data_IF_499271106265
#
_entry.id   IF_499271106265
#
_cell.length_a   1.000
_cell.length_b   1.000
_cell.length_c   1.000
_cell.angle_alpha   90.00
_cell.angle_beta   90.00
_cell.angle_gamma   90.00
#
_symmetry.space_group_name_H-M   'P 1'
#
loop_
_entity.id
_entity.type
_entity.pdbx_description
1 polymer ?
#
# COMPACT_ATOMS: atom_id res chain seq x y z
N UNK A 1 25.60 38.96 -11.01
CA UNK A 1 25.63 37.48 -11.15
C UNK A 1 24.34 37.54 -9.39
N UNK A 2 23.41 37.14 -10.13
CA UNK A 2 22.07 36.76 -9.53
C UNK A 2 21.90 35.34 -9.33
N UNK A 3 21.40 34.65 -8.46
CA UNK A 3 20.61 33.65 -7.64
C UNK A 3 21.43 32.11 -7.77
N UNK A 4 22.44 32.00 -7.10
CA UNK A 4 22.34 30.92 -6.71
C UNK A 4 20.92 30.23 -6.16
N UNK A 5 20.61 29.09 -7.68
CA UNK A 5 19.53 28.60 -7.08
C UNK A 5 19.61 27.30 -6.05
N UNK A 6 18.80 28.08 -5.23
CA UNK A 6 18.45 27.18 -4.25
C UNK A 6 17.72 26.03 -4.60
N UNK A 7 18.15 24.68 -4.10
CA UNK A 7 17.92 23.53 -4.97
C UNK A 7 16.18 23.34 -4.63
N UNK A 8 15.35 23.60 -4.84
CA UNK A 8 14.08 23.54 -4.74
C UNK A 8 13.63 22.85 -3.97
N UNK A 9 12.12 23.67 -3.04
CA UNK A 9 11.43 22.92 -1.98
C UNK A 9 10.66 21.15 -2.51
N UNK A 10 11.21 20.32 -1.85
CA UNK A 10 10.26 18.93 -2.33
C UNK A 10 9.49 19.08 -2.61
N UNK A 11 8.73 18.38 -3.51
CA UNK A 11 6.97 17.99 -4.37
C UNK A 11 6.95 17.00 -3.34
N UNK A 12 5.75 17.56 -2.46
CA UNK A 12 4.93 16.75 -1.71
C UNK A 12 3.40 16.61 -2.01
N UNK A 13 3.52 15.17 -1.46
CA UNK A 13 1.73 15.07 -1.20
C UNK A 13 1.57 14.70 0.33
N UNK A 14 0.39 14.19 0.13
CA UNK A 14 0.00 14.32 2.02
C UNK A 14 -1.43 13.18 1.14
N UNK A 15 -1.23 11.75 1.71
CA UNK A 15 -2.19 11.25 1.29
C UNK A 15 -3.66 11.09 2.41
N UNK A 16 -4.53 11.50 1.88
CA UNK A 16 -6.05 11.73 2.78
C UNK A 16 -6.29 10.78 4.12
N UNK A 17 -6.47 9.56 3.88
CA UNK A 17 -7.00 8.56 4.77
C UNK A 17 -5.53 8.65 5.74
N UNK A 18 -4.65 8.05 4.91
CA UNK A 18 -3.00 7.60 6.18
C UNK A 18 -2.25 8.04 6.60
N UNK A 19 -2.40 9.54 6.22
CA UNK A 19 -1.33 10.85 6.51
C UNK A 19 -0.57 10.04 6.25
N UNK A 20 -0.06 9.25 4.99
CA UNK A 20 1.47 9.55 4.52
C UNK A 20 2.04 10.19 3.66
N UNK A 21 3.02 11.05 4.30
CA UNK A 21 3.58 12.51 3.14
C UNK A 21 4.57 11.56 1.95
N UNK A 22 4.43 11.75 1.05
CA UNK A 22 5.70 11.49 0.18
C UNK A 22 6.05 12.67 -0.29
N UNK A 23 7.84 12.92 -0.34
CA UNK A 23 8.31 13.97 -0.68
C UNK A 23 9.51 13.73 -1.74
N UNK A 24 9.71 14.05 -2.74
CA UNK A 24 10.43 14.01 -3.93
C UNK A 24 11.51 15.41 -4.05
N UNK A 25 12.64 14.98 -4.40
CA UNK A 25 13.95 15.97 -5.10
C UNK A 25 14.17 16.02 -6.11
N UNK A 26 14.60 17.25 -7.16
CA UNK A 26 14.60 17.49 -8.66
C UNK A 26 16.34 15.67 -8.19
N UNK A 27 17.17 15.75 -7.49
CA UNK A 27 18.21 15.22 -7.13
C UNK A 27 17.83 13.18 -7.42
N UNK A 28 16.20 12.96 -7.80
CA UNK A 28 16.18 11.88 -8.18
C UNK A 28 15.70 11.32 -6.51
N UNK A 29 15.77 11.66 -5.25
CA UNK A 29 15.79 11.10 -3.93
C UNK A 29 14.24 11.13 -3.40
N UNK A 30 13.77 11.02 -2.27
CA UNK A 30 12.77 10.88 -1.45
C UNK A 30 12.23 10.06 -0.26
N UNK A 31 11.53 10.85 -0.07
CA UNK A 31 11.17 10.74 1.25
C UNK A 31 9.47 10.03 1.64
N UNK A 32 9.68 9.16 1.91
CA UNK A 32 8.31 8.48 2.61
C UNK A 32 7.88 7.88 4.05
N UNK A 33 6.83 8.50 4.53
CA UNK A 33 6.88 8.47 6.03
C UNK A 33 5.05 8.44 6.09
N UNK A 34 4.94 7.97 7.41
CA UNK A 34 3.70 8.55 8.34
C UNK A 34 3.77 10.28 8.70
N UNK A 35 2.76 11.21 8.40
CA UNK A 35 3.16 12.31 9.07
C UNK A 35 3.60 12.60 10.53
N UNK A 36 2.98 11.74 11.08
CA UNK A 36 3.48 12.15 12.74
C UNK A 36 4.98 11.97 13.29
N UNK A 37 4.99 11.11 12.03
CA UNK A 37 6.70 10.41 11.99
C UNK A 37 7.75 11.37 11.44
N UNK A 38 7.23 12.26 10.77
CA UNK A 38 7.84 13.22 10.00
C UNK A 38 8.86 14.15 10.45
N UNK A 39 8.29 15.02 11.47
CA UNK A 39 9.38 15.71 12.63
C UNK A 39 10.41 15.11 13.35
N UNK A 40 10.25 13.76 14.06
CA UNK A 40 11.35 12.92 14.22
C UNK A 40 12.45 12.19 13.36
N UNK A 41 11.90 12.12 11.91
CA UNK A 41 12.50 11.29 10.80
C UNK A 41 13.57 12.52 10.81
N UNK A 42 13.04 14.25 11.08
CA UNK A 42 13.79 15.02 10.32
C UNK A 42 14.79 15.72 11.21
N UNK A 43 14.37 15.12 12.49
CA UNK A 43 15.14 15.34 13.45
C UNK A 43 16.35 14.73 14.04
N UNK A 44 16.56 13.70 13.31
CA UNK A 44 17.42 12.64 13.43
C UNK A 44 18.74 12.63 12.72
N UNK A 45 20.13 12.86 13.52
CA UNK A 45 21.01 12.90 13.16
C UNK A 45 22.15 11.88 14.21
N UNK A 46 22.98 10.88 13.39
CA UNK A 46 23.67 11.21 12.25
C UNK A 46 22.87 10.71 10.96
N UNK A 47 23.40 11.20 10.15
CA UNK A 47 22.52 10.50 8.78
C UNK A 47 23.22 9.04 8.85
N UNK A 48 22.12 8.07 8.44
CA UNK A 48 22.93 6.84 7.48
C UNK A 48 23.81 7.78 6.50
N UNK A 49 24.50 6.33 5.53
CA UNK A 49 25.40 7.02 4.44
C UNK A 49 24.12 7.76 3.60
N UNK A 50 22.90 7.36 3.39
CA UNK A 50 22.01 7.94 2.45
C UNK A 50 21.19 8.74 3.33
N UNK A 51 21.28 9.09 4.71
CA UNK A 51 20.29 10.70 4.99
C UNK A 51 19.19 9.99 5.40
N UNK A 52 18.23 10.44 5.68
CA UNK A 52 16.65 10.13 5.37
C UNK A 52 16.00 9.85 3.75
N UNK A 53 16.80 10.70 3.23
CA UNK A 53 15.87 10.98 1.94
C UNK A 53 16.59 9.25 0.86
N UNK A 54 15.78 8.84 0.34
CA UNK A 54 15.60 7.13 0.12
C UNK A 54 15.77 7.81 -1.80
N UNK A 55 17.39 6.95 -2.40
CA UNK A 55 17.26 6.37 -3.58
C UNK A 55 16.23 5.56 -3.93
N UNK A 56 15.78 5.77 -5.48
CA UNK A 56 15.00 5.09 -6.23
C UNK A 56 14.90 3.65 -5.82
N UNK A 57 14.20 2.89 -4.89
CA UNK A 57 14.41 1.03 -5.05
C UNK A 57 14.48 0.77 -6.25
N UNK A 58 15.30 -0.34 -6.31
CA UNK A 58 15.44 -1.12 -7.67
C UNK A 58 14.24 -1.30 -7.94
N UNK A 59 14.44 -1.75 -9.78
CA UNK A 59 12.91 -2.34 -10.75
C UNK A 59 12.28 -3.41 -9.85
N UNK A 60 10.94 -2.71 -9.19
CA UNK A 60 9.73 -3.96 -8.81
C UNK A 60 10.08 -4.00 -7.62
N UNK A 61 11.07 -3.09 -7.05
CA UNK A 61 10.33 -3.15 -5.11
C UNK A 61 9.64 -2.38 -5.01
N UNK A 62 8.23 -2.76 -4.02
CA UNK A 62 7.80 -2.07 -3.59
C UNK A 62 7.41 -2.07 -1.89
N UNK A 63 7.20 -1.01 -1.56
CA UNK A 63 6.90 -0.94 -0.22
C UNK A 63 5.39 -0.22 0.48
N UNK A 64 5.08 -0.54 1.32
CA UNK A 64 3.98 -0.58 1.81
C UNK A 64 4.19 0.36 3.47
N UNK A 65 2.69 0.79 3.65
CA UNK A 65 2.35 1.27 5.43
C UNK A 65 0.90 0.61 5.61
N UNK A 66 0.52 0.82 6.72
CA UNK A 66 -0.75 -0.59 7.04
C UNK A 66 -1.71 0.35 8.26
N UNK A 67 -2.23 0.65 8.19
CA UNK A 67 -3.14 0.91 9.59
C UNK A 67 -2.98 0.29 11.08
N UNK A 68 -2.71 -1.05 10.88
CA UNK A 68 -2.80 -1.98 11.60
C UNK A 68 -2.21 -3.42 11.12
N UNK A 69 -1.77 -4.59 11.31
CA UNK A 69 -1.18 -5.64 10.91
C UNK A 69 -2.76 -6.54 10.17
N UNK A 70 -2.66 -7.09 9.14
CA UNK A 70 -3.60 -7.95 9.12
C UNK A 70 -4.46 -8.88 9.92
N UNK A 71 -5.91 -8.51 10.14
CA UNK A 71 -6.93 -9.58 11.36
C UNK A 71 -7.04 -8.67 12.39
N UNK A 72 -5.55 -7.59 12.75
CA UNK A 72 -5.73 -6.69 14.06
C UNK A 72 -7.23 -6.17 14.23
N UNK A 73 -7.99 -5.65 13.20
CA UNK A 73 -9.17 -4.84 13.22
C UNK A 73 -10.22 -5.84 12.99
N UNK A 74 -11.51 -5.78 13.48
CA UNK A 74 -13.01 -6.15 13.16
C UNK A 74 -13.25 -5.30 11.79
N UNK A 75 -12.52 -4.60 11.61
CA UNK A 75 -13.34 -3.49 10.10
C UNK A 75 -11.67 -3.14 9.25
N UNK A 76 -12.19 -2.99 7.76
CA UNK A 76 -11.63 -2.42 7.40
C UNK A 76 -10.70 -1.24 7.80
N UNK A 77 -9.26 -1.91 7.32
CA UNK A 77 -8.04 -0.76 7.52
C UNK A 77 -7.90 0.23 6.48
N UNK A 78 -6.86 1.12 6.23
CA UNK A 78 -6.21 1.42 5.21
C UNK A 78 -5.38 0.74 5.05
N UNK A 79 -4.71 0.60 3.50
CA UNK A 79 -3.34 0.71 2.89
C UNK A 79 -2.51 1.60 2.27
N UNK A 80 -1.44 1.48 2.46
CA UNK A 80 -0.37 2.39 1.42
C UNK A 80 0.66 1.51 0.31
N UNK A 81 0.70 1.81 -0.51
CA UNK A 81 1.63 1.26 -1.78
C UNK A 81 1.98 1.76 -2.57
N UNK A 82 3.18 1.66 -2.92
CA UNK A 82 4.23 2.73 -2.76
C UNK A 82 5.16 1.94 -3.99
N UNK A 83 6.14 2.81 -4.61
CA UNK A 83 7.41 2.34 -5.58
C UNK A 83 7.83 3.65 -6.00
N UNK A 84 8.55 2.70 -6.94
CA UNK A 84 9.58 4.04 -8.06
C UNK A 84 9.43 3.79 -9.53
N UNK A 85 8.92 4.42 -10.35
CA UNK A 85 8.84 4.05 -11.69
C UNK A 85 9.16 5.54 -12.22
N UNK A 86 9.59 5.63 -14.01
CA UNK A 86 9.76 6.53 -14.87
C UNK A 86 8.46 6.92 -14.84
N UNK A 87 8.25 9.04 -15.09
CA UNK A 87 7.03 9.48 -14.92
C UNK A 87 6.61 9.13 -16.01
N UNK A 88 6.88 8.62 -17.37
CA UNK A 88 6.18 8.11 -18.01
C UNK A 88 5.31 6.69 -18.38
N UNK A 89 6.35 5.69 -17.38
CA UNK A 89 5.77 4.51 -17.18
C UNK A 89 4.15 4.32 -16.78
N UNK A 90 3.29 3.86 -17.26
CA UNK A 90 1.79 3.65 -16.77
C UNK A 90 2.06 2.98 -15.57
N UNK A 91 1.23 3.03 -14.70
CA UNK A 91 1.02 2.05 -13.64
C UNK A 91 -0.16 2.08 -12.73
N UNK A 92 -0.80 0.92 -13.09
CA UNK A 92 -2.51 0.71 -12.52
C UNK A 92 -1.92 -0.71 -11.27
N UNK A 93 -2.80 -0.40 -10.16
CA UNK A 93 -3.22 -1.15 -8.93
C UNK A 93 -4.77 -1.45 -8.74
N UNK A 94 -4.83 -2.80 -8.97
CA UNK A 94 -6.01 -3.10 -8.76
C UNK A 94 -6.33 -4.27 -7.80
N UNK A 95 -7.37 -4.16 -7.04
CA UNK A 95 -7.57 -4.36 -5.83
C UNK A 95 -8.64 -5.93 -6.10
N UNK A 96 -7.52 -7.38 -5.31
CA UNK A 96 -8.31 -8.52 -6.06
C UNK A 96 -9.58 -8.84 -4.95
N UNK A 97 -10.98 -7.89 -4.83
CA UNK A 97 -12.16 -8.03 -3.93
C UNK A 97 -12.92 -6.97 -5.04
N UNK A 98 -13.89 -7.80 -5.29
CA UNK A 98 -14.98 -7.82 -6.14
C UNK A 98 -15.83 -6.01 -5.42
N UNK A 99 -15.68 -6.05 -4.54
CA UNK A 99 -16.53 -4.26 -4.06
C UNK A 99 -15.71 -3.34 -3.43
N UNK A 100 -14.04 -3.23 -3.78
CA UNK A 100 -13.14 -2.93 -3.76
C UNK A 100 -12.86 -2.05 -4.70
N UNK A 101 -13.00 -0.89 -5.16
CA UNK A 101 -12.18 -0.03 -6.44
C UNK A 101 -11.22 0.15 -6.49
N UNK A 102 -10.41 -0.08 -7.42
CA UNK A 102 -8.97 0.32 -7.49
C UNK A 102 -8.64 1.46 -7.55
N UNK A 103 -7.63 1.58 -6.70
CA UNK A 103 -7.17 3.01 -5.96
C UNK A 103 -6.77 4.05 -7.05
N UNK A 104 -7.10 5.23 -6.99
CA UNK A 104 -6.33 6.43 -7.86
C UNK A 104 -4.38 6.02 -7.20
N UNK A 105 -4.27 6.37 -8.70
CA UNK A 105 -2.36 6.05 -8.36
C UNK A 105 -2.30 7.66 -8.46
N UNK A 106 -1.60 8.60 -7.73
CA UNK A 106 -1.20 9.51 -7.52
C UNK A 106 0.52 9.68 -8.11
N UNK A 107 1.50 10.42 -8.29
CA UNK A 107 2.43 10.63 -8.56
C UNK A 107 3.01 11.68 -8.70
N UNK A 108 4.23 11.68 -7.74
CA UNK A 108 5.57 12.97 -6.91
C UNK A 108 6.70 12.33 -7.45
N UNK A 109 7.04 12.56 -8.55
CA UNK A 109 8.40 12.83 -9.48
C UNK A 109 8.59 11.68 -10.02
N UNK A 110 9.82 10.65 -9.39
CA UNK A 110 9.83 9.11 -10.15
C UNK A 110 9.01 8.31 -8.53
N UNK A 111 8.20 8.76 -7.91
CA UNK A 111 7.44 7.99 -7.24
C UNK A 111 5.84 7.89 -7.35
N UNK A 112 5.41 6.45 -7.35
CA UNK A 112 4.07 5.94 -6.89
C UNK A 112 3.41 5.68 -6.17
N UNK A 113 2.46 6.20 -5.81
CA UNK A 113 1.77 5.96 -4.02
C UNK A 113 0.05 5.51 -4.36
N UNK A 114 -0.48 4.53 -3.96
CA UNK A 114 -1.49 4.82 -3.92
C UNK A 114 -1.94 4.71 -2.35
N UNK A 115 -3.58 4.71 -1.98
CA UNK A 115 -4.17 4.26 -0.71
C UNK A 115 -5.57 3.72 -0.64
N UNK A 116 -6.15 2.79 -0.34
CA UNK A 116 -7.47 2.21 -0.51
C UNK A 116 -7.34 1.57 1.00
N UNK A 117 -8.67 1.08 1.33
CA UNK A 117 -9.42 0.97 2.61
C UNK A 117 -9.91 -0.66 2.12
N UNK A 118 -9.53 -1.57 2.78
CA UNK A 118 -10.34 -3.00 2.89
C UNK A 118 -9.97 -4.12 3.98
N UNK A 119 -10.25 -4.93 4.24
CA UNK A 119 -9.92 -6.08 4.75
C UNK A 119 -8.89 -6.45 4.15
N UNK A 120 -8.24 -7.27 4.77
CA UNK A 120 -6.66 -8.19 4.29
C UNK A 120 -6.79 -8.74 2.74
N UNK A 121 -6.07 -8.02 1.54
CA UNK A 121 -6.51 -8.71 0.55
C UNK A 121 -5.06 -8.41 -0.21
N UNK A 122 -5.59 -8.80 -1.67
CA UNK A 122 -4.15 -8.97 -2.65
C UNK A 122 -4.31 -7.74 -3.80
N UNK A 123 -3.21 -6.85 -4.09
CA UNK A 123 -2.89 -5.72 -4.47
C UNK A 123 -2.16 -6.54 -5.97
N UNK A 124 -2.73 -6.04 -7.18
CA UNK A 124 -2.27 -6.48 -8.28
C UNK A 124 -1.23 -5.49 -9.18
N UNK A 125 -0.55 -5.06 -9.50
CA UNK A 125 0.09 -3.96 -9.93
C UNK A 125 0.49 -4.09 -11.26
N UNK A 126 0.36 -3.46 -12.27
CA UNK A 126 0.85 -3.76 -13.76
C UNK A 126 1.47 -2.01 -13.96
N UNK A 127 2.26 -2.34 -14.86
CA UNK A 127 3.04 -1.39 -15.51
C UNK A 127 3.81 -1.35 -16.46
N UNK A 128 3.59 -0.43 -17.65
CA UNK A 128 3.69 -0.35 -18.96
C UNK A 128 5.44 -0.95 -19.17
N UNK A 129 6.29 -0.74 -18.04
CA UNK A 129 7.51 -1.42 -18.19
C UNK A 129 7.64 -2.60 -18.08
N UNK A 130 6.69 -3.68 -17.98
CA UNK A 130 6.67 -5.08 -17.22
C UNK A 130 5.82 -5.91 -18.20
N UNK A 131 6.62 -6.88 -18.42
CA UNK A 131 5.65 -7.93 -19.20
C UNK A 131 4.97 -8.83 -17.77
N UNK A 132 5.13 -8.58 -16.38
CA UNK A 132 4.80 -9.20 -15.62
C UNK A 132 3.68 -8.58 -14.47
N UNK A 133 2.39 -8.64 -13.73
CA UNK A 133 2.37 -8.11 -12.92
C UNK A 133 2.98 -8.72 -11.58
N UNK A 134 2.97 -7.44 -10.50
CA UNK A 134 3.39 -8.13 -9.33
C UNK A 134 2.09 -8.09 -8.55
N UNK A 135 2.20 -9.13 -7.55
CA UNK A 135 1.22 -9.46 -6.83
C UNK A 135 1.86 -9.19 -5.36
N UNK A 136 1.18 -8.65 -4.36
CA UNK A 136 1.05 -7.72 -2.77
C UNK A 136 0.09 -8.35 -1.97
N UNK A 137 0.58 -9.15 -1.43
CA UNK A 137 -0.50 -9.78 -0.33
C UNK A 137 -0.48 -9.36 0.82
N UNK A 138 -0.86 -8.75 1.69
CA UNK A 138 -0.89 -8.41 3.18
C UNK A 138 -1.44 -9.40 3.82
N UNK A 139 -0.37 -9.86 4.36
CA UNK A 139 -0.74 -11.38 5.39
C UNK A 139 -0.11 -10.62 6.65
N UNK A 140 -0.32 -11.49 7.60
CA UNK A 140 0.53 -11.75 9.14
C UNK A 140 1.68 -11.93 8.91
N UNK A 141 2.72 -11.62 9.34
CA UNK A 141 3.78 -12.86 9.99
C UNK A 141 3.61 -13.44 10.82
N UNK A 142 4.02 -14.50 9.58
CA UNK A 142 3.63 -15.93 11.29
C UNK A 142 4.27 -16.18 12.37
N UNK A 143 5.44 -15.51 13.03
CA UNK A 143 5.81 -14.92 14.03
C UNK A 143 4.85 -14.41 15.64
N UNK A 144 3.97 -13.47 14.43
CA UNK A 144 3.14 -13.14 15.44
C UNK A 144 2.16 -13.85 16.27
N UNK A 145 1.51 -13.56 17.50
CA UNK A 145 0.47 -14.11 17.81
C UNK A 145 -0.97 -14.32 16.53
N UNK A 146 -1.77 -15.48 17.04
CA UNK A 146 -3.14 -14.93 16.08
C UNK A 146 -3.55 -13.91 15.92
N UNK A 147 -4.27 -13.80 14.63
CA UNK A 147 -4.92 -12.26 14.56
C UNK A 147 -6.49 -12.18 15.83
N UNK A 148 -6.31 -11.46 16.40
CA UNK A 148 -8.05 -11.50 17.40
C UNK A 148 -8.78 -11.55 16.46
N UNK A 149 -8.86 -10.79 14.80
CA UNK A 149 -9.97 -11.22 13.99
C UNK A 149 -8.92 -12.17 12.82
N UNK A 150 -10.19 -13.17 12.16
CA UNK A 150 -9.62 -13.52 11.39
C UNK A 150 -8.87 -12.64 9.62
N UNK A 151 -7.64 -12.59 9.21
CA UNK A 151 -7.53 -12.44 7.90
C UNK A 151 -8.14 -12.23 6.42
N UNK A 152 -8.77 -13.55 6.83
CA UNK A 152 -10.03 -13.83 5.48
C UNK A 152 -10.68 -14.36 6.22
N UNK A 153 -12.08 -13.14 6.76
CA UNK A 153 -13.25 -13.75 6.60
C UNK A 153 -14.11 -13.25 6.21
N UNK A 154 -15.14 -14.40 5.42
CA UNK A 154 -16.50 -14.35 5.03
C UNK A 154 -17.42 -12.90 4.27
N UNK A 155 -17.05 -13.26 2.93
CA UNK A 155 -17.76 -13.05 1.73
C UNK A 155 -18.51 -14.61 1.99
N UNK A 156 -19.12 -15.07 2.83
CA UNK A 156 -20.03 -16.17 2.68
C UNK A 156 -20.60 -16.21 1.22
N UNK A 157 -20.03 -16.29 0.13
CA UNK A 157 -20.57 -16.50 -1.01
C UNK A 157 -21.85 -17.22 -0.78
N UNK A 158 -23.37 -16.98 -0.45
CA UNK A 158 -24.51 -17.33 -1.43
C UNK A 158 -24.26 -17.38 -2.38
N UNK A 159 -23.64 -18.87 -2.42
CA UNK A 159 -23.96 -19.89 -3.90
C UNK A 159 -25.05 -20.60 -3.34
N UNK A 160 -26.47 -19.83 -3.36
CA UNK A 160 -27.38 -21.05 -3.89
C UNK A 160 -27.52 -21.40 -4.99
N UNK A 161 -27.35 -22.73 -5.05
CA UNK A 161 -27.82 -23.69 -5.88
C UNK A 161 -28.22 -25.07 -4.73
N UNK A 162 -29.52 -25.16 -4.92
CA UNK A 162 -30.12 -26.84 -4.23
C UNK A 162 -29.90 -27.81 -4.56
N UNK A 163 -30.17 -28.17 -3.62
CA UNK A 163 -30.48 -29.94 -4.00
C UNK A 163 -30.95 -30.36 -2.65
N UNK A 164 -32.56 -30.88 -3.25
CA UNK A 164 -33.40 -31.15 -2.01
C UNK A 164 -32.84 -32.53 -1.91
N UNK A 165 -32.89 -33.07 -0.30
CA UNK A 165 -33.04 -34.51 0.21
C UNK A 165 -34.16 -34.15 1.37
N UNK A 166 -34.90 -34.42 1.43
CA UNK A 166 -35.90 -34.50 2.61
C UNK A 166 -34.77 -35.67 3.11
N UNK A 167 -34.52 -35.63 4.55
CA UNK A 167 -34.29 -36.64 5.39
C UNK A 167 -35.50 -36.71 6.51
N UNK A 168 -36.06 -38.03 6.08
CA UNK A 168 -37.34 -38.06 6.94
C UNK A 168 -36.26 -38.47 8.05
N UNK A 169 -36.82 -38.61 10.22
CA UNK A 169 -36.48 -38.56 10.63
C UNK A 169 -37.55 -40.35 11.52
N UNK A 170 -36.47 -40.85 11.61
CA UNK A 170 -37.23 -42.31 12.46
C UNK A 170 -37.59 -41.96 13.74
N UNK A 171 -38.55 -42.22 14.47
CA UNK A 171 -39.32 -42.37 15.43
C UNK A 171 -38.92 -43.90 15.61
N UNK A 172 -38.35 -43.35 17.10
CA UNK A 172 -38.52 -44.55 18.19
C UNK A 172 -37.64 -43.80 19.35
#
# INVERSE_FOLDING_TARGET
MNADDDPEDPIRLVLERSRVVVQWRVDGTSLVAPEDDLDAILLRDPPSPHGIWQKPRGPGTTASFIEADPGELGRPSWWVLYGNADPSVEVRVHIDEDDVSDPVVHRVGGVWVCEWVSYPTIAEIHRSDRDRTARVSFERPMFMPPAPYPEVEIRQRKRGRGSGKSVENPVD
#
